data_IF_345015804888
#
_entry.id   IF_345015804888
#
_cell.length_a   1.000
_cell.length_b   1.000
_cell.length_c   1.000
_cell.angle_alpha   90.00
_cell.angle_beta   90.00
_cell.angle_gamma   90.00
#
_symmetry.space_group_name_H-M   'P 1'
#
loop_
_entity.id
_entity.type
_entity.pdbx_description
1 polymer ?
#
# COMPACT_ATOMS: atom_id res chain seq x y z
N UNK A 1 -40.84 31.77 -18.78
CA UNK A 1 -40.41 30.87 -17.31
C UNK A 1 -40.37 29.47 -17.40
N UNK A 2 -38.81 29.21 -16.66
CA UNK A 2 -37.51 29.80 -16.49
C UNK A 2 -36.81 29.00 -16.82
N UNK A 3 -35.55 29.37 -17.42
CA UNK A 3 -34.16 28.85 -17.36
C UNK A 3 -33.20 28.73 -16.07
N UNK A 4 -33.63 27.53 -15.90
CA UNK A 4 -32.35 27.39 -14.41
C UNK A 4 -30.89 27.05 -14.93
N UNK A 5 -30.51 28.55 -14.55
CA UNK A 5 -29.29 28.35 -14.87
C UNK A 5 -28.27 27.38 -13.67
N UNK A 6 -27.65 26.80 -14.95
CA UNK A 6 -26.81 25.96 -14.77
C UNK A 6 -25.36 26.39 -13.79
N UNK A 7 -25.24 26.94 -12.23
CA UNK A 7 -24.79 27.72 -11.58
C UNK A 7 -23.33 27.05 -11.41
N UNK A 8 -22.81 26.16 -11.87
CA UNK A 8 -21.62 25.37 -11.51
C UNK A 8 -20.71 24.67 -13.00
N UNK A 9 -19.67 25.20 -12.81
CA UNK A 9 -18.53 24.24 -13.78
C UNK A 9 -18.72 22.86 -13.54
N UNK A 10 -17.78 22.34 -14.49
CA UNK A 10 -17.45 20.63 -14.29
C UNK A 10 -17.10 20.17 -12.92
N UNK A 11 -17.80 19.76 -12.12
CA UNK A 11 -17.17 18.81 -10.94
C UNK A 11 -15.83 18.72 -11.02
N UNK A 12 -14.64 18.91 -10.24
CA UNK A 12 -12.94 18.03 -10.35
C UNK A 12 -13.28 17.00 -9.48
N UNK A 13 -12.81 15.82 -10.36
CA UNK A 13 -12.57 14.82 -9.52
C UNK A 13 -10.88 14.36 -9.49
N UNK A 14 -10.18 14.78 -8.38
CA UNK A 14 -8.96 13.85 -7.64
C UNK A 14 -9.12 12.56 -6.89
N UNK A 15 -8.64 11.92 -7.34
CA UNK A 15 -8.30 10.77 -6.46
C UNK A 15 -6.63 10.88 -5.64
N UNK A 16 -6.77 9.70 -4.82
CA UNK A 16 -5.20 9.25 -4.13
C UNK A 16 -5.41 7.82 -4.09
N UNK A 17 -4.48 7.29 -4.74
CA UNK A 17 -4.18 5.88 -4.46
C UNK A 17 -3.16 5.66 -3.00
N UNK A 18 -3.49 4.78 -2.43
CA UNK A 18 -2.72 4.59 -1.75
C UNK A 18 -2.61 3.11 -1.30
N UNK A 19 -1.42 2.84 -1.07
CA UNK A 19 -0.53 1.20 -0.91
C UNK A 19 0.15 1.11 0.29
N UNK A 20 -0.42 -0.17 1.06
CA UNK A 20 0.36 -0.11 2.95
C UNK A 20 0.97 -1.72 1.92
N UNK A 21 2.25 -1.71 2.57
CA UNK A 21 2.76 -2.73 2.54
C UNK A 21 3.46 -2.77 4.07
N UNK A 22 3.48 -4.09 4.72
CA UNK A 22 4.37 -4.34 5.81
C UNK A 22 5.35 -4.80 5.87
N UNK A 23 5.77 -4.68 6.59
CA UNK A 23 7.40 -4.71 6.96
C UNK A 23 7.79 -5.65 8.33
N UNK A 24 7.00 -5.85 9.06
CA UNK A 24 6.88 -7.15 10.09
C UNK A 24 6.13 -8.48 9.55
N UNK A 25 6.62 -9.09 10.56
CA UNK A 25 5.61 -10.52 10.31
C UNK A 25 4.41 -9.87 11.10
N UNK A 26 3.47 -11.11 10.25
CA UNK A 26 2.07 -10.64 10.68
C UNK A 26 2.19 -11.40 12.60
N UNK A 27 1.15 -10.84 13.70
CA UNK A 27 1.16 -11.43 14.75
C UNK A 27 1.28 -12.72 15.22
N UNK A 28 0.50 -13.18 14.48
CA UNK A 28 0.69 -14.80 14.60
C UNK A 28 2.14 -15.41 14.71
N UNK A 29 3.52 -14.71 14.09
CA UNK A 29 4.81 -15.20 13.88
C UNK A 29 5.25 -14.82 14.97
N UNK A 30 4.93 -14.05 16.63
CA UNK A 30 5.53 -13.92 17.19
C UNK A 30 4.42 -14.49 18.38
N UNK A 31 3.20 -14.82 18.34
CA UNK A 31 2.13 -15.74 19.16
C UNK A 31 2.66 -17.07 18.70
N UNK A 32 3.43 -17.81 17.96
CA UNK A 32 4.25 -19.05 17.88
C UNK A 32 5.11 -19.42 18.77
N UNK A 33 6.11 -17.86 18.87
CA UNK A 33 7.58 -17.73 19.30
C UNK A 33 6.90 -17.77 20.84
N UNK A 34 5.93 -16.73 21.04
CA UNK A 34 5.52 -16.50 22.85
C UNK A 34 4.99 -17.64 23.60
N UNK A 35 5.27 -18.74 22.79
CA UNK A 35 3.29 -19.74 23.50
C UNK A 35 4.15 -20.87 24.05
N UNK A 36 5.30 -20.72 24.82
CA UNK A 36 6.27 -21.57 25.50
C UNK A 36 7.50 -22.57 24.07
N UNK A 37 7.55 -22.21 22.81
CA UNK A 37 8.48 -22.36 22.43
C UNK A 37 10.14 -22.30 22.87
N UNK A 38 10.66 -22.48 22.82
CA UNK A 38 12.13 -22.38 23.48
C UNK A 38 12.58 -21.37 22.84
N UNK A 39 13.31 -20.60 22.54
CA UNK A 39 14.01 -19.39 21.82
C UNK A 39 15.15 -19.58 21.29
N UNK A 40 15.43 -20.57 20.31
CA UNK A 40 16.93 -20.94 20.57
C UNK A 40 17.81 -20.02 19.61
N UNK A 41 18.94 -20.17 19.29
CA UNK A 41 19.78 -19.36 18.29
C UNK A 41 19.28 -19.74 16.64
N UNK A 42 18.92 -20.81 16.67
CA UNK A 42 18.05 -21.32 15.67
C UNK A 42 17.07 -20.86 14.89
N UNK A 43 15.85 -20.16 16.02
CA UNK A 43 14.80 -19.63 15.74
C UNK A 43 15.30 -18.06 15.55
N UNK A 44 15.92 -17.58 16.25
CA UNK A 44 16.16 -16.29 16.01
C UNK A 44 17.01 -15.69 14.57
N UNK A 45 17.64 -16.88 14.15
CA UNK A 45 18.31 -16.61 12.66
C UNK A 45 17.21 -16.96 11.62
N UNK A 46 16.34 -17.76 12.35
CA UNK A 46 15.13 -17.83 10.88
C UNK A 46 14.08 -16.79 10.77
N UNK A 47 13.91 -16.26 11.98
CA UNK A 47 13.50 -14.78 12.31
C UNK A 47 13.91 -14.05 11.16
N UNK A 48 15.42 -13.82 11.58
CA UNK A 48 16.11 -12.63 10.33
C UNK A 48 16.09 -13.06 8.98
N UNK A 49 16.29 -14.39 8.91
CA UNK A 49 16.01 -14.57 7.61
C UNK A 49 14.24 -14.37 6.66
N UNK A 50 13.35 -14.50 7.37
CA UNK A 50 12.35 -13.65 6.95
C UNK A 50 11.90 -12.78 6.78
N UNK A 51 12.51 -12.20 7.51
CA UNK A 51 12.39 -10.07 7.54
C UNK A 51 12.87 -9.83 6.54
N UNK A 52 14.40 -10.59 6.59
CA UNK A 52 15.04 -10.40 5.39
C UNK A 52 15.00 -10.82 3.82
N UNK A 53 13.71 -11.65 4.07
CA UNK A 53 13.27 -12.37 2.33
C UNK A 53 11.80 -11.12 2.50
N UNK A 54 11.04 -11.01 3.73
CA UNK A 54 10.14 -10.04 3.49
C UNK A 54 10.59 -8.46 3.12
N UNK A 55 11.42 -7.91 3.16
CA UNK A 55 12.25 -6.45 2.91
C UNK A 55 12.41 -6.57 1.87
N UNK A 56 13.40 -7.61 1.19
CA UNK A 56 13.72 -7.51 -0.26
C UNK A 56 12.12 -7.67 -1.21
N UNK A 57 11.26 -8.53 -0.39
CA UNK A 57 9.67 -8.25 -1.21
C UNK A 57 9.12 -6.86 -1.34
N UNK A 58 9.63 -6.37 0.06
CA UNK A 58 9.19 -4.60 0.01
C UNK A 58 9.22 -3.98 -0.96
N UNK A 59 10.78 -4.06 -0.78
CA UNK A 59 11.99 -3.82 -1.53
C UNK A 59 11.25 -3.37 -3.27
N UNK A 60 11.28 -4.48 -3.63
CA UNK A 60 10.93 -4.88 -4.64
C UNK A 60 9.28 -4.40 -5.75
N UNK A 61 8.39 -4.37 -4.21
CA UNK A 61 7.05 -4.26 -5.09
C UNK A 61 7.27 -2.04 -5.08
N UNK A 62 8.38 -1.82 -4.12
CA UNK A 62 8.15 -0.27 -4.48
C UNK A 62 9.63 0.08 -5.51
N UNK A 63 9.89 -0.62 -6.20
CA UNK A 63 10.72 -0.35 -7.51
C UNK A 63 9.99 -0.42 -8.48
N UNK A 64 8.34 -1.47 -8.74
CA UNK A 64 7.26 -1.40 -9.41
C UNK A 64 6.34 0.02 -9.21
N UNK A 65 6.31 0.59 -7.71
CA UNK A 65 5.52 1.89 -7.90
C UNK A 65 6.66 3.09 -8.01
N UNK A 66 7.66 3.04 -7.76
CA UNK A 66 8.62 4.21 -8.17
C UNK A 66 8.98 4.46 -9.47
N UNK A 67 8.32 3.35 -10.43
CA UNK A 67 8.71 3.55 -11.97
C UNK A 67 7.49 4.13 -12.59
N UNK A 68 6.29 4.06 -11.21
CA UNK A 68 5.43 4.83 -11.72
C UNK A 68 4.52 6.30 -11.30
N UNK A 69 6.08 6.61 -10.15
CA UNK A 69 6.14 8.08 -9.53
C UNK A 69 4.99 8.03 -8.12
N UNK A 70 5.12 6.58 -7.55
CA UNK A 70 4.34 7.13 -6.56
C UNK A 70 5.50 7.71 -5.62
N UNK A 71 5.23 7.96 -4.24
CA UNK A 71 5.98 8.46 -3.20
C UNK A 71 5.84 7.60 -1.93
N UNK A 72 6.96 8.10 -1.15
CA UNK A 72 6.69 6.66 0.04
C UNK A 72 7.15 7.60 1.09
N UNK A 73 6.18 6.55 2.47
CA UNK A 73 6.59 7.10 3.83
C UNK A 73 6.66 6.16 4.74
N UNK A 74 7.66 6.01 5.42
CA UNK A 74 7.86 5.02 5.93
C UNK A 74 7.31 4.91 7.85
N UNK A 75 6.44 4.14 8.52
CA UNK A 75 5.90 3.94 9.56
C UNK A 75 6.33 2.53 9.95
N UNK A 76 6.58 1.99 11.86
CA UNK A 76 6.95 1.40 12.37
C UNK A 76 7.04 0.10 11.93
N UNK A 77 6.29 -0.35 11.37
CA UNK A 77 5.76 -1.39 10.95
C UNK A 77 5.44 -1.79 9.86
N UNK A 78 5.22 -0.16 8.58
CA UNK A 78 4.55 -0.46 7.20
C UNK A 78 5.62 0.71 6.08
N UNK A 79 5.20 0.67 4.94
CA UNK A 79 5.67 1.42 4.19
C UNK A 79 4.56 1.72 3.63
N UNK A 80 4.02 3.17 3.26
CA UNK A 80 2.57 3.95 2.69
C UNK A 80 3.45 4.19 1.49
N UNK A 81 2.60 4.09 0.39
CA UNK A 81 3.09 4.34 -1.38
C UNK A 81 1.90 5.03 -1.85
N UNK A 82 2.12 6.48 -2.30
CA UNK A 82 1.11 6.88 -2.42
C UNK A 82 1.11 7.48 -3.85
N UNK A 83 0.04 7.72 -5.07
CA UNK A 83 -0.15 8.13 -6.08
C UNK A 83 -1.35 9.07 -6.14
N UNK A 84 -1.44 10.25 -7.09
CA UNK A 84 -2.30 10.91 -7.34
C UNK A 84 -2.82 10.80 -9.15
N UNK A 85 -1.77 10.01 -9.17
CA UNK A 85 -1.99 10.07 -11.29
C UNK A 85 -2.26 8.35 -11.35
N UNK A 86 -1.99 7.73 -10.37
CA UNK A 86 -1.93 5.95 -10.96
C UNK A 86 -3.22 5.14 -10.09
N UNK A 87 -4.40 5.13 -10.56
CA UNK A 87 -5.44 4.49 -10.27
C UNK A 87 -5.40 2.83 -9.51
N UNK A 88 -6.12 2.50 -8.36
CA UNK A 88 -5.78 1.38 -8.03
C UNK A 88 -5.77 0.37 -8.53
N UNK A 89 -6.97 0.09 -9.35
CA UNK A 89 -6.93 -0.91 -10.44
C UNK A 89 -5.55 -1.19 -11.21
N UNK A 90 -5.13 0.12 -11.22
CA UNK A 90 -3.83 -0.01 -12.50
C UNK A 90 -2.35 -0.55 -11.17
N UNK A 91 -2.22 0.23 -10.60
CA UNK A 91 -1.24 -0.68 -9.44
C UNK A 91 -1.65 -1.93 -8.88
N UNK A 92 -2.70 -2.77 -8.47
CA UNK A 92 -3.04 -4.00 -8.57
C UNK A 92 -2.61 -5.08 -9.65
N UNK A 93 -2.91 -4.76 -10.90
CA UNK A 93 -2.89 -5.15 -12.22
C UNK A 93 -0.96 -5.50 -12.67
N UNK A 94 -0.47 -4.32 -12.09
CA UNK A 94 1.00 -4.72 -12.40
C UNK A 94 1.50 -4.98 -10.99
N UNK A 95 1.24 -4.67 -9.89
CA UNK A 95 2.18 -5.86 -8.73
C UNK A 95 1.63 -7.42 -9.24
N UNK A 96 0.39 -7.53 -9.41
CA UNK A 96 -0.04 -9.49 -9.62
C UNK A 96 0.94 -9.73 -11.31
N UNK A 97 0.97 -8.54 -11.96
CA UNK A 97 2.04 -9.14 -13.29
C UNK A 97 3.26 -8.79 -12.92
N UNK A 98 3.66 -8.54 -11.91
CA UNK A 98 5.12 -8.48 -11.35
C UNK A 98 5.17 -10.16 -10.53
N UNK A 99 4.42 -10.93 -9.89
CA UNK A 99 4.60 -11.89 -9.14
C UNK A 99 4.01 -12.00 -8.00
N UNK A 100 3.34 -10.57 -7.86
CA UNK A 100 3.57 -10.21 -5.99
C UNK A 100 1.69 -10.99 -5.90
N UNK A 101 1.67 -11.26 -4.97
CA UNK A 101 -0.54 -11.95 -4.20
C UNK A 101 -0.79 -11.09 -3.53
N UNK A 102 -2.20 -10.72 -3.79
CA UNK A 102 -3.21 -9.90 -2.52
C UNK A 102 -2.99 -9.83 -1.58
N UNK A 103 -2.36 -10.86 -0.94
CA UNK A 103 -1.97 -10.82 0.32
C UNK A 103 -1.28 -9.62 0.95
N UNK A 104 0.10 -9.84 0.03
CA UNK A 104 1.04 -8.74 0.66
C UNK A 104 1.36 -6.94 0.39
N UNK A 105 -0.12 -6.78 0.16
CA UNK A 105 -0.23 -5.52 0.00
C UNK A 105 -2.03 -5.22 0.07
N UNK A 106 -2.29 -3.70 0.89
CA UNK A 106 -3.74 -3.26 0.72
C UNK A 106 -3.56 -2.32 -0.09
N UNK A 107 -4.39 -2.00 -0.90
CA UNK A 107 -4.61 -0.63 -2.17
C UNK A 107 -6.09 0.07 -1.39
N UNK A 108 -5.91 1.35 -0.84
CA UNK A 108 -6.91 2.18 -0.48
C UNK A 108 -7.13 3.47 -1.95
N UNK A 109 -8.43 3.17 -1.56
CA UNK A 109 -8.62 4.50 -3.12
C UNK A 109 -9.68 5.72 -2.61
N UNK A 110 -9.22 6.59 -2.59
CA UNK A 110 -9.83 7.37 -2.27
C UNK A 110 -10.30 8.88 -3.14
N UNK A 111 -11.71 9.27 -3.13
CA UNK A 111 -12.22 9.95 -4.31
C UNK A 111 -12.13 11.26 -4.06
N UNK A 112 -12.00 12.69 -4.19
CA UNK A 112 -12.09 13.63 -3.29
C UNK A 112 -12.88 14.50 -4.60
N UNK A 113 -14.25 14.99 -4.48
CA UNK A 113 -14.84 15.73 -5.50
C UNK A 113 -14.96 16.92 -5.17
N UNK A 114 -14.33 18.21 -5.70
CA UNK A 114 -14.58 19.55 -5.46
C UNK A 114 -15.80 19.99 -6.02
N UNK A 115 -16.57 20.45 -5.07
CA UNK A 115 -17.81 21.50 -5.58
C UNK A 115 -17.27 22.91 -5.77
N UNK A 116 -16.59 23.09 -6.99
CA UNK A 116 -16.50 24.58 -7.37
C UNK A 116 -17.22 25.31 -6.92
N UNK A 117 -16.91 26.17 -5.66
CA UNK A 117 -17.18 27.43 -5.39
C UNK A 117 -16.19 28.81 -5.67
N UNK A 118 -17.32 29.87 -6.26
CA UNK A 118 -16.79 31.10 -6.21
C UNK A 118 -15.65 31.37 -6.99
#
# INVERSE_FOLDING_TARGET
MEKVRQKYGPPVVTHLTRVKLWLAPDESYWENVGRGVKVDAAAVREAGRLMTKRANRVAAMMDVMASKGFIFEADKMAIYCYSTTVEAYEIKRDLIAAGFKDPEFQILLEYTRGWGML
#
